data_IF_087038050982
#
_entry.id   IF_087038050982
#
_cell.length_a   1.000
_cell.length_b   1.000
_cell.length_c   1.000
_cell.angle_alpha   90.00
_cell.angle_beta   90.00
_cell.angle_gamma   90.00
#
_symmetry.space_group_name_H-M   'P 1'
#
loop_
_entity.id
_entity.type
_entity.pdbx_description
1 polymer ?
#
# COMPACT_ATOMS: atom_id res chain seq x y z
N UNK A 1 16.05 -5.94 -0.04
CA UNK A 1 15.12 -6.10 1.06
C UNK A 1 14.06 -7.39 0.51
N UNK A 2 13.70 -7.46 -0.40
CA UNK A 2 12.99 -8.95 -0.99
C UNK A 2 13.21 -9.79 -2.04
N UNK A 3 13.81 -10.61 -1.61
CA UNK A 3 14.57 -11.66 -2.30
C UNK A 3 13.81 -13.16 -2.24
N UNK A 4 13.01 -13.30 -3.34
CA UNK A 4 12.38 -14.45 -3.67
C UNK A 4 12.58 -16.03 -2.91
N UNK A 5 14.47 -15.95 -3.91
CA UNK A 5 15.21 -16.99 -3.63
C UNK A 5 14.99 -17.84 -2.24
N UNK A 6 15.22 -16.67 -1.16
CA UNK A 6 15.12 -16.85 0.49
C UNK A 6 13.90 -17.23 1.04
N UNK A 7 12.99 -17.28 0.25
CA UNK A 7 11.23 -17.33 0.53
C UNK A 7 10.40 -18.02 -0.57
N UNK A 8 10.84 -19.16 -0.97
CA UNK A 8 10.36 -19.68 -2.36
C UNK A 8 8.53 -19.99 -2.24
N UNK A 9 8.11 -20.33 -1.04
CA UNK A 9 6.85 -20.52 -0.49
C UNK A 9 5.74 -19.27 -0.21
N UNK A 10 6.35 -18.05 -0.15
CA UNK A 10 5.96 -17.05 0.35
C UNK A 10 4.85 -16.48 -0.37
N UNK A 11 3.63 -16.72 -0.45
CA UNK A 11 2.39 -16.02 -0.83
C UNK A 11 1.46 -14.99 -0.50
N UNK A 12 1.76 -14.81 1.11
CA UNK A 12 1.50 -13.65 1.94
C UNK A 12 2.53 -12.78 2.45
N UNK A 13 2.88 -11.54 1.99
CA UNK A 13 3.68 -10.40 2.30
C UNK A 13 2.89 -9.12 3.27
N UNK A 14 3.12 -8.44 4.08
CA UNK A 14 2.04 -7.88 5.39
C UNK A 14 3.78 -6.52 5.14
N UNK A 15 3.51 -5.52 4.85
CA UNK A 15 4.18 -4.50 4.60
C UNK A 15 3.52 -3.69 5.77
N UNK A 16 2.70 -3.63 6.89
CA UNK A 16 1.89 -3.11 7.72
C UNK A 16 2.87 -2.14 8.39
N UNK A 17 2.38 -0.72 9.14
CA UNK A 17 3.14 -0.43 10.22
C UNK A 17 3.54 0.58 9.63
N UNK A 18 3.88 1.04 8.60
CA UNK A 18 5.13 1.54 7.70
C UNK A 18 4.97 3.05 7.36
N UNK A 19 6.40 4.03 8.18
CA UNK A 19 6.09 5.02 8.60
C UNK A 19 6.80 5.69 6.59
N UNK A 20 7.24 4.81 6.02
CA UNK A 20 7.62 4.91 4.45
C UNK A 20 6.96 4.38 3.47
N UNK A 21 5.40 3.79 3.55
CA UNK A 21 4.46 3.35 2.65
C UNK A 21 5.12 3.75 1.67
N UNK A 22 4.80 4.99 0.97
CA UNK A 22 4.45 5.41 -0.35
C UNK A 22 6.10 5.12 -0.96
N UNK A 23 7.33 4.95 -0.42
CA UNK A 23 9.31 4.77 -0.94
C UNK A 23 8.79 3.22 -0.76
N UNK A 24 7.99 2.62 -0.26
CA UNK A 24 7.77 0.90 -0.21
C UNK A 24 6.94 1.56 -2.11
N UNK A 25 5.79 1.64 -1.83
CA UNK A 25 4.97 1.70 -3.19
C UNK A 25 6.04 1.63 -4.56
N UNK A 26 7.21 2.50 -4.20
CA UNK A 26 8.65 2.63 -5.43
C UNK A 26 9.08 1.73 -6.15
N UNK A 27 9.22 0.54 -5.04
CA UNK A 27 10.31 -0.70 -4.66
C UNK A 27 9.39 -1.56 -5.02
N UNK A 28 8.00 -1.98 -4.65
CA UNK A 28 7.32 -3.67 -4.26
C UNK A 28 7.26 -3.55 -5.68
N UNK A 29 6.71 -2.62 -6.76
CA UNK A 29 6.39 -3.36 -7.91
C UNK A 29 7.05 -4.19 -8.36
N UNK A 30 8.81 -3.37 -8.20
CA UNK A 30 9.57 -4.40 -8.92
C UNK A 30 10.67 -5.67 -8.34
N UNK A 31 10.14 -6.16 -7.38
CA UNK A 31 10.56 -7.25 -6.36
C UNK A 31 10.03 -8.54 -7.29
N UNK A 32 11.15 -9.33 -7.47
CA UNK A 32 10.80 -10.67 -7.71
C UNK A 32 10.03 -11.34 -6.86
N UNK A 33 9.40 -11.00 -5.88
CA UNK A 33 8.57 -11.58 -4.93
C UNK A 33 7.24 -11.39 -5.13
N UNK A 34 6.71 -10.58 -6.00
CA UNK A 34 5.51 -9.91 -5.92
C UNK A 34 5.03 -10.85 -7.04
N UNK A 35 5.23 -11.77 -8.05
CA UNK A 35 5.27 -12.71 -8.69
C UNK A 35 4.78 -14.27 -8.17
N UNK A 36 4.99 -14.21 -7.08
CA UNK A 36 4.84 -15.57 -6.08
C UNK A 36 3.52 -15.07 -5.31
N UNK A 37 3.12 -14.23 -4.70
CA UNK A 37 1.96 -13.45 -3.58
C UNK A 37 0.74 -13.94 -4.28
N UNK A 38 0.39 -14.25 -3.70
CA UNK A 38 -1.12 -14.14 -3.54
C UNK A 38 -2.01 -13.01 -2.87
N UNK A 39 -1.34 -12.34 -1.85
CA UNK A 39 -2.11 -11.35 -0.77
C UNK A 39 -0.31 -10.32 -0.22
N UNK A 40 -0.84 -9.12 -0.79
CA UNK A 40 0.38 -8.47 -0.14
C UNK A 40 -0.48 -6.88 0.49
N UNK A 41 -0.01 -7.31 1.83
CA UNK A 41 -0.57 -6.19 2.74
C UNK A 41 -0.17 -4.85 3.45
N UNK A 42 -0.51 -3.59 2.97
CA UNK A 42 0.41 -2.39 3.36
C UNK A 42 -0.31 -1.36 4.09
N UNK A 43 -1.57 -2.08 5.32
CA UNK A 43 -2.50 -1.46 5.90
C UNK A 43 -1.84 -0.81 6.45
N UNK A 44 -2.40 0.14 7.93
CA UNK A 44 -2.22 0.67 8.97
C UNK A 44 -0.99 1.94 8.40
N UNK A 45 -0.42 1.67 7.11
CA UNK A 45 0.81 2.93 7.49
C UNK A 45 0.30 4.23 7.01
N UNK A 46 1.37 4.97 6.48
CA UNK A 46 1.11 6.45 5.75
C UNK A 46 1.10 6.71 4.72
N UNK A 47 0.52 5.68 3.56
CA UNK A 47 -0.10 5.86 2.04
C UNK A 47 -0.29 7.00 1.74
N UNK A 48 -0.20 7.59 0.98
CA UNK A 48 -0.53 9.14 0.40
C UNK A 48 -1.42 8.61 -1.18
N UNK A 49 -1.94 9.16 -1.76
CA UNK A 49 -2.25 9.37 -2.90
C UNK A 49 -0.81 9.42 -3.93
N UNK A 50 0.02 9.63 -3.24
CA UNK A 50 1.16 10.20 -4.31
C UNK A 50 1.91 8.39 -4.54
N UNK A 51 1.83 7.34 -3.30
CA UNK A 51 2.24 6.48 -3.04
C UNK A 51 1.30 5.59 -4.10
N UNK A 52 -0.12 5.84 -3.96
CA UNK A 52 -1.07 5.26 -4.56
C UNK A 52 -1.16 5.25 -5.91
N UNK A 53 -0.66 6.36 -6.51
CA UNK A 53 -0.76 6.65 -8.03
C UNK A 53 0.61 5.76 -8.31
N UNK A 54 1.33 5.28 -7.78
CA UNK A 54 2.96 4.47 -8.18
C UNK A 54 2.12 2.85 -8.40
N UNK A 55 1.06 2.89 -7.57
CA UNK A 55 0.43 1.59 -7.25
C UNK A 55 0.04 1.24 -8.38
N UNK A 56 -0.98 2.45 -9.10
CA UNK A 56 -1.36 2.02 -9.99
C UNK A 56 -1.15 2.35 -11.66
N UNK A 57 0.21 2.91 -11.67
CA UNK A 57 1.01 2.99 -12.90
C UNK A 57 1.30 1.20 -13.13
N UNK A 58 1.45 0.80 -11.80
CA UNK A 58 1.99 -0.66 -12.07
C UNK A 58 1.10 -1.95 -12.01
N UNK A 59 -0.12 -1.28 -12.09
CA UNK A 59 -1.11 -2.38 -11.21
C UNK A 59 -1.47 -3.73 -12.17
N UNK A 60 -1.04 -3.28 -13.55
CA UNK A 60 -0.87 -4.51 -14.15
C UNK A 60 0.32 -5.94 -13.57
N UNK A 61 0.89 -5.47 -12.79
CA UNK A 61 1.96 -6.59 -11.92
C UNK A 61 1.29 -6.67 -10.64
N UNK A 62 0.25 -6.44 -10.45
CA UNK A 62 -0.37 -6.62 -8.99
C UNK A 62 -1.83 -7.12 -9.64
N UNK A 63 -2.36 -7.28 -10.23
CA UNK A 63 -3.87 -7.89 -10.47
C UNK A 63 -4.27 -9.36 -10.50
N UNK A 64 -2.46 -10.17 -10.53
CA UNK A 64 -2.71 -11.21 -10.27
C UNK A 64 -2.73 -11.75 -8.47
N UNK A 65 -2.48 -10.86 -7.91
CA UNK A 65 -3.43 -11.18 -6.59
C UNK A 65 -4.42 -11.15 -6.16
N UNK A 66 -4.70 -12.42 -5.84
CA UNK A 66 -6.05 -12.15 -4.87
C UNK A 66 -6.44 -11.05 -3.48
N UNK A 67 -5.92 -10.57 -3.46
CA UNK A 67 -5.85 -9.54 -2.45
C UNK A 67 -4.60 -8.28 -2.11
N UNK A 68 -5.10 -7.19 -2.51
CA UNK A 68 -4.04 -6.18 -1.90
C UNK A 68 -4.96 -5.12 -0.99
N UNK A 69 -4.40 -5.14 0.76
CA UNK A 69 -4.91 -4.17 0.88
C UNK A 69 -3.83 -3.12 1.52
N UNK A 70 -4.61 -2.21 1.36
CA UNK A 70 -4.35 -0.61 1.61
C UNK A 70 -5.21 0.53 2.56
N UNK A 71 -5.83 -0.27 3.29
CA UNK A 71 -6.45 0.12 4.50
C UNK A 71 -6.26 0.80 5.47
N UNK A 72 -6.31 1.38 6.33
CA UNK A 72 -5.94 2.72 7.61
C UNK A 72 -4.77 3.38 6.77
N UNK A 73 -4.33 4.04 6.04
CA UNK A 73 -3.42 5.01 5.32
C UNK A 73 -4.54 5.90 5.13
N UNK A 74 -3.77 7.29 4.40
CA UNK A 74 -4.10 8.29 3.83
C UNK A 74 -4.74 8.57 2.82
N UNK A 75 -5.47 7.71 2.37
CA UNK A 75 -5.33 7.81 0.61
C UNK A 75 -6.85 8.53 0.64
N UNK A 76 -7.07 9.55 -0.21
CA UNK A 76 -8.41 9.79 -0.69
C UNK A 76 -9.28 9.37 -1.14
N UNK A 77 -10.40 9.83 -1.09
CA UNK A 77 -11.92 9.27 -1.74
C UNK A 77 -11.90 9.01 -3.08
N UNK A 78 -11.44 9.65 -3.69
CA UNK A 78 -10.68 9.66 -4.82
C UNK A 78 -9.84 8.73 -5.51
N UNK A 79 -8.85 8.91 -4.41
CA UNK A 79 -7.65 7.23 -5.09
C UNK A 79 -8.73 6.09 -4.98
N UNK A 80 -9.23 6.04 -4.12
CA UNK A 80 -9.99 4.79 -3.48
C UNK A 80 -10.90 4.44 -4.15
N UNK A 81 -11.55 5.40 -5.05
CA UNK A 81 -12.33 5.19 -5.84
C UNK A 81 -11.44 4.36 -7.34
N UNK A 82 -10.24 5.55 -7.77
CA UNK A 82 -9.34 5.03 -9.02
C UNK A 82 -8.80 3.46 -8.38
N UNK A 83 -8.48 3.29 -7.38
CA UNK A 83 -7.64 2.06 -7.37
C UNK A 83 -8.92 0.69 -6.90
N UNK A 84 -10.00 0.93 -6.89
CA UNK A 84 -11.16 0.06 -7.17
C UNK A 84 -11.59 -0.09 -8.59
N UNK A 85 -11.24 0.58 -9.42
CA UNK A 85 -11.62 0.64 -10.71
C UNK A 85 -10.34 0.03 -11.63
N UNK A 86 -9.40 0.25 -11.23
CA UNK A 86 -8.22 -0.02 -11.69
C UNK A 86 -7.87 -1.69 -11.59
N UNK A 87 -7.88 -2.30 -10.08
CA UNK A 87 -7.99 -3.23 -9.10
C UNK A 87 -8.91 -3.74 -8.55
N UNK A 88 -10.48 -4.98 -9.06
CA UNK A 88 -11.01 -5.12 -8.37
C UNK A 88 -10.69 -5.97 -7.25
N UNK A 89 -9.54 -6.61 -7.05
CA UNK A 89 -9.02 -7.19 -5.73
C UNK A 89 -8.69 -6.53 -4.66
N UNK A 90 -8.40 -4.84 -4.87
CA UNK A 90 -8.32 -4.01 -3.83
C UNK A 90 -8.98 -3.78 -2.74
N UNK A 91 -8.45 -3.88 -1.29
CA UNK A 91 -8.91 -3.35 -0.04
C UNK A 91 -8.79 -2.12 0.38
N UNK A 92 -9.46 -1.83 0.35
CA UNK A 92 -9.49 0.49 0.70
C UNK A 92 -9.44 0.23 1.95
N UNK A 93 -10.48 -0.62 2.54
CA UNK A 93 -11.31 -0.32 4.10
C UNK A 93 -11.64 0.88 4.25
N UNK A 94 -11.26 1.75 5.39
CA UNK A 94 -11.23 3.10 5.92
C UNK A 94 -10.20 3.48 6.00
N UNK A 95 -10.13 4.61 5.64
CA UNK A 95 -8.66 5.89 5.54
C UNK A 95 -8.62 6.58 6.84
N UNK A 96 -7.71 7.16 7.06
CA UNK A 96 -6.89 8.18 8.34
C UNK A 96 -7.26 9.47 7.41
N UNK A 97 -7.95 10.54 8.33
CA UNK A 97 -7.79 11.80 8.11
C UNK A 97 -6.56 12.37 8.53
N UNK A 98 -5.91 13.20 7.77
CA UNK A 98 -4.52 13.73 7.70
C UNK A 98 -4.89 14.89 9.18
N UNK A 99 -4.07 15.27 10.15
CA UNK A 99 -4.27 15.98 10.86
C UNK A 99 -3.75 17.18 10.11
N UNK A 100 -4.70 18.11 9.98
CA UNK A 100 -4.39 19.65 9.68
C UNK A 100 -4.57 20.66 10.49
N UNK A 101 -2.93 20.52 11.35
CA UNK A 101 -3.37 22.11 12.19
C UNK A 101 -2.51 23.56 11.22
N UNK A 102 -4.09 24.72 11.24
CA UNK A 102 -4.14 25.55 10.30
C UNK A 102 -2.82 25.91 10.32
N UNK A 103 -1.66 26.08 10.71
CA UNK A 103 -0.16 26.29 10.58
C UNK A 103 1.00 25.47 10.26
N UNK A 104 0.92 24.58 10.03
CA UNK A 104 2.07 23.27 9.76
C UNK A 104 1.58 22.48 8.84
N UNK A 105 2.58 22.00 7.99
CA UNK A 105 3.00 20.51 7.40
C UNK A 105 1.87 19.45 7.64
N UNK A 106 1.23 18.80 6.75
CA UNK A 106 0.16 17.79 7.07
C UNK A 106 1.26 16.23 7.87
N UNK A 107 0.81 16.35 9.31
CA UNK A 107 1.55 15.26 9.79
C UNK A 107 0.83 13.87 9.71
N UNK A 108 1.77 12.81 9.31
CA UNK A 108 1.29 11.21 9.07
C UNK A 108 1.77 10.46 10.37
N UNK A 109 0.79 9.61 10.66
CA UNK A 109 1.34 8.30 11.75
C UNK A 109 1.00 7.40 11.63
N UNK A 110 1.57 6.29 11.84
CA UNK A 110 1.48 5.04 11.68
C UNK A 110 0.01 4.23 12.88
N UNK A 111 -0.41 3.40 12.65
CA UNK A 111 -1.49 3.01 14.17
C UNK A 111 -1.30 3.05 15.47
N UNK A 112 0.24 2.13 15.35
CA UNK A 112 0.83 2.58 16.89
C UNK A 112 2.29 2.71 16.90
N UNK A 113 2.25 4.27 17.16
CA UNK A 113 3.87 4.46 17.82
C UNK A 113 3.64 4.65 18.88
N UNK A 114 4.09 3.21 19.76
CA UNK A 114 4.73 3.28 21.22
C UNK A 114 5.74 2.77 20.84
#
# INVERSE_FOLDING_TARGET
>A
ILNAKKSPKLTWLGLMNAQIADDLCRVVHSGPIIKQLTTLNMSMGTMTDEGAEVLLKHAKALTHLKQLDVSDNYLSRDMCKRLRDAMPNVVTGSQKDAFEDDEDEPWYYTSVAE
#
